data_IF_455866632990
#
_entry.id   IF_455866632990
#
_cell.length_a   1.000
_cell.length_b   1.000
_cell.length_c   1.000
_cell.angle_alpha   90.00
_cell.angle_beta   90.00
_cell.angle_gamma   90.00
#
_symmetry.space_group_name_H-M   'P 1'
#
loop_
_entity.id
_entity.type
_entity.pdbx_description
1 polymer ?
#
# COMPACT_ATOMS: atom_id res chain seq x y z
N UNK A 1 -9.61 -21.67 5.75
CA UNK A 1 -9.94 -20.81 6.40
C UNK A 1 -9.76 -19.75 5.84
N UNK A 2 -10.34 -18.25 5.93
CA UNK A 2 -10.27 -17.24 5.10
C UNK A 2 -9.49 -16.46 5.34
N UNK A 3 -8.15 -16.32 5.06
CA UNK A 3 -7.40 -15.59 5.80
C UNK A 3 -7.16 -14.11 4.54
N UNK A 4 -6.70 -13.14 5.78
CA UNK A 4 -6.70 -12.16 4.88
C UNK A 4 -5.04 -11.65 5.02
N UNK A 5 -4.20 -11.24 4.47
CA UNK A 5 -2.97 -10.90 4.38
C UNK A 5 -3.14 -8.89 4.45
N UNK A 6 -2.43 -8.62 5.36
CA UNK A 6 -2.42 -6.78 5.55
C UNK A 6 -0.80 -6.66 5.74
N UNK A 7 -0.32 -5.79 4.49
CA UNK A 7 1.17 -5.39 4.69
C UNK A 7 0.94 -3.52 5.44
N UNK A 8 1.64 -3.67 6.19
CA UNK A 8 1.29 -1.78 6.64
C UNK A 8 0.37 -2.33 7.69
N UNK A 9 -0.02 -3.28 8.37
CA UNK A 9 -0.97 -3.74 9.17
C UNK A 9 -1.06 -2.57 10.54
N UNK A 10 -0.04 -2.00 11.14
CA UNK A 10 -0.30 -1.40 12.17
C UNK A 10 -0.25 -0.22 11.87
N UNK A 11 0.07 0.56 10.33
CA UNK A 11 -0.44 1.54 9.83
C UNK A 11 -1.90 2.66 9.65
N UNK A 12 -2.04 3.43 9.70
CA UNK A 12 -3.42 4.21 9.14
C UNK A 12 -4.23 3.45 8.90
N UNK A 13 -4.58 3.11 7.22
CA UNK A 13 -4.68 2.47 6.41
C UNK A 13 -4.74 0.67 6.69
N UNK A 14 -3.94 0.26 6.78
CA UNK A 14 -3.66 -1.36 7.37
C UNK A 14 -4.57 -1.44 8.73
N UNK A 15 -4.58 -0.80 9.93
CA UNK A 15 -5.00 -1.26 10.94
C UNK A 15 -6.40 -0.95 11.06
N UNK A 16 -6.98 -0.16 10.00
CA UNK A 16 -8.67 -0.35 9.90
C UNK A 16 -9.11 -1.73 8.66
N UNK A 17 -8.07 -1.72 7.92
CA UNK A 17 -8.56 -3.00 7.31
C UNK A 17 -8.69 -4.21 8.35
N UNK A 18 -7.43 -4.33 9.09
CA UNK A 18 -7.41 -5.53 10.25
C UNK A 18 -8.72 -5.44 10.97
N UNK A 19 -9.22 -4.67 11.48
CA UNK A 19 -10.36 -4.19 12.09
C UNK A 19 -11.31 -4.94 11.29
N UNK A 20 -11.69 -4.30 10.52
CA UNK A 20 -13.06 -4.91 9.63
C UNK A 20 -12.93 -5.82 9.17
N UNK A 21 -11.72 -6.68 8.60
CA UNK A 21 -12.05 -8.07 8.95
C UNK A 21 -12.14 -9.15 9.82
N UNK A 22 -11.16 -8.57 11.10
CA UNK A 22 -11.48 -9.12 12.45
C UNK A 22 -12.65 -9.11 12.94
N UNK A 23 -14.00 -8.07 13.15
CA UNK A 23 -15.00 -7.78 13.33
C UNK A 23 -16.06 -8.74 12.57
N UNK A 24 -15.59 -9.07 11.11
CA UNK A 24 -16.23 -9.84 10.71
C UNK A 24 -16.05 -11.63 10.56
N UNK A 25 -15.13 -11.59 11.46
CA UNK A 25 -14.41 -13.39 11.84
C UNK A 25 -13.74 -14.00 11.10
N UNK A 26 -13.16 -12.89 10.22
CA UNK A 26 -11.92 -13.65 9.60
C UNK A 26 -10.59 -13.99 10.40
N UNK A 27 -9.66 -14.10 10.18
CA UNK A 27 -8.03 -14.39 10.57
C UNK A 27 -7.57 -13.43 9.70
N UNK A 28 -6.85 -12.34 10.31
CA UNK A 28 -5.50 -11.44 9.71
C UNK A 28 -4.22 -11.94 9.83
N UNK A 29 -3.48 -11.71 8.83
CA UNK A 29 -1.97 -11.94 9.10
C UNK A 29 -1.64 -10.42 8.36
N UNK A 30 -1.00 -9.75 9.97
CA UNK A 30 -0.87 -8.98 9.60
C UNK A 30 0.80 -8.36 9.50
N UNK A 31 1.24 -7.73 8.48
CA UNK A 31 3.20 -7.56 8.16
C UNK A 31 3.24 -6.01 8.57
N UNK A 32 4.05 -6.04 9.50
CA UNK A 32 4.36 -4.85 9.79
C UNK A 32 5.94 -4.68 10.90
N UNK A 33 7.08 -4.04 10.52
CA UNK A 33 8.28 -3.78 10.99
C UNK A 33 8.24 -2.57 11.87
N UNK A 34 7.54 -1.64 11.78
CA UNK A 34 7.46 -0.29 12.52
C UNK A 34 8.53 0.57 11.58
N UNK A 35 8.38 0.86 10.58
CA UNK A 35 9.57 1.90 9.81
C UNK A 35 9.61 3.16 9.69
N UNK A 36 7.80 3.48 9.97
CA UNK A 36 7.48 4.83 10.35
C UNK A 36 7.90 5.59 11.17
N UNK A 37 8.64 4.24 12.52
CA UNK A 37 9.67 5.27 13.38
C UNK A 37 10.68 5.48 12.71
N UNK A 38 11.55 4.85 12.05
CA UNK A 38 12.68 4.95 11.54
C UNK A 38 12.61 6.37 10.50
N UNK A 39 11.38 6.89 10.12
CA UNK A 39 11.19 7.60 8.95
C UNK A 39 11.08 8.79 9.75
N UNK A 40 10.31 8.89 10.34
CA UNK A 40 9.27 10.26 11.10
C UNK A 40 10.22 10.13 12.91
N UNK A 41 10.49 9.51 13.03
CA UNK A 41 10.79 9.53 14.88
C UNK A 41 10.09 8.66 15.80
N UNK A 42 10.42 8.56 17.02
CA UNK A 42 9.76 7.52 18.07
C UNK A 42 8.22 8.04 18.32
N UNK A 43 7.37 9.15 18.16
CA UNK A 43 6.30 9.87 18.02
C UNK A 43 5.40 9.34 16.92
N UNK A 44 6.28 8.47 15.93
CA UNK A 44 5.71 7.83 14.57
C UNK A 44 5.41 6.93 14.61
N UNK A 45 5.84 6.02 15.73
CA UNK A 45 5.84 4.73 16.18
C UNK A 45 4.19 4.13 16.05
N UNK A 46 4.05 2.83 15.41
CA UNK A 46 3.30 2.35 15.13
C UNK A 46 2.92 1.12 15.80
N UNK A 47 4.28 1.13 17.22
CA UNK A 47 4.08 -0.39 18.42
C UNK A 47 2.62 0.09 18.67
N UNK A 48 1.97 1.41 19.18
CA UNK A 48 0.86 0.97 20.33
C UNK A 48 -0.29 0.32 19.60
N UNK A 49 -0.29 0.32 18.56
CA UNK A 49 -1.43 0.32 17.54
C UNK A 49 -1.24 -0.87 16.76
N UNK A 50 -0.21 -1.12 17.04
CA UNK A 50 -0.12 -3.02 16.56
C UNK A 50 -0.67 -3.26 17.83
N UNK A 51 -0.23 -3.22 19.16
CA UNK A 51 -0.37 -3.83 20.41
C UNK A 51 -1.82 -3.68 20.80
N UNK A 52 -2.71 -2.98 20.39
CA UNK A 52 -3.67 -2.49 20.43
C UNK A 52 -4.72 -3.90 19.96
N UNK A 53 -4.23 -3.89 18.49
CA UNK A 53 -5.24 -4.83 17.35
C UNK A 53 -4.69 -6.11 18.27
N UNK A 54 -3.58 -6.49 18.34
CA UNK A 54 -3.27 -7.72 19.31
C UNK A 54 -3.95 -8.21 20.32
N UNK A 55 -4.33 -6.69 21.80
CA UNK A 55 -5.42 -7.40 22.59
C UNK A 55 -6.50 -7.27 22.02
N UNK A 56 -7.26 -6.20 21.34
CA UNK A 56 -8.72 -6.52 20.81
C UNK A 56 -9.20 -7.72 19.94
N UNK A 57 -8.14 -8.59 19.02
CA UNK A 57 -8.48 -9.53 18.47
C UNK A 57 -7.94 -10.73 18.84
N UNK A 58 -7.09 -10.79 19.62
CA UNK A 58 -6.41 -12.13 20.03
C UNK A 58 -5.73 -13.06 19.06
N UNK A 59 -6.18 -14.30 19.13
CA UNK A 59 -5.91 -15.26 17.93
C UNK A 59 -6.45 -14.84 16.54
N UNK A 60 -7.31 -13.73 16.54
CA UNK A 60 -7.85 -13.65 15.09
C UNK A 60 -6.50 -12.40 14.41
N UNK A 61 -5.92 -11.87 14.76
CA UNK A 61 -4.51 -11.05 14.59
C UNK A 61 -3.15 -11.57 15.00
N UNK A 62 -2.76 -12.17 13.87
CA UNK A 62 -1.37 -12.75 13.82
C UNK A 62 -0.70 -11.95 13.36
N UNK A 63 0.40 -10.96 14.31
CA UNK A 63 1.47 -10.12 13.78
C UNK A 63 2.49 -10.63 13.24
N UNK A 64 3.46 -10.19 12.09
CA UNK A 64 4.73 -10.29 11.49
C UNK A 64 5.65 -8.96 11.49
N UNK A 65 6.18 -9.06 12.61
CA UNK A 65 7.46 -7.80 12.58
C UNK A 65 8.68 -8.12 11.41
N UNK A 66 8.30 -8.50 10.01
CA UNK A 66 8.86 -8.28 9.14
C UNK A 66 8.91 -7.30 8.14
N UNK A 67 9.84 -6.98 7.42
CA UNK A 67 10.22 -6.21 6.17
C UNK A 67 9.42 -6.85 5.11
N UNK A 68 8.93 -6.58 4.49
CA UNK A 68 8.56 -6.83 3.08
C UNK A 68 9.67 -7.08 1.82
N UNK A 69 10.65 -5.83 2.15
CA UNK A 69 11.70 -6.41 0.98
C UNK A 69 12.54 -7.57 1.54
N UNK A 70 11.96 -8.39 2.56
CA UNK A 70 12.68 -9.68 3.19
C UNK A 70 11.70 -10.70 2.29
N UNK A 71 11.98 -11.39 1.12
CA UNK A 71 11.96 -12.29 0.42
C UNK A 71 11.74 -13.76 1.06
N UNK A 72 12.69 -14.01 1.74
CA UNK A 72 13.20 -15.25 2.85
C UNK A 72 11.91 -15.00 3.35
N UNK A 73 11.26 -14.29 4.43
CA UNK A 73 10.42 -14.07 5.49
C UNK A 73 9.04 -14.13 4.74
N UNK A 74 9.16 -12.98 3.81
CA UNK A 74 7.52 -13.44 2.95
C UNK A 74 7.20 -14.28 2.57
N UNK A 75 8.18 -15.11 1.46
CA UNK A 75 7.61 -16.42 0.92
C UNK A 75 7.46 -17.09 2.33
N UNK A 76 7.91 -17.41 3.51
CA UNK A 76 7.53 -18.11 4.48
C UNK A 76 6.27 -18.30 4.97
N UNK A 77 6.11 -16.41 5.35
CA UNK A 77 4.34 -16.54 5.26
C UNK A 77 3.58 -17.25 4.68
N UNK A 78 3.64 -16.58 3.21
CA UNK A 78 2.80 -17.14 1.82
C UNK A 78 2.99 -18.65 1.79
N UNK A 79 3.91 -19.46 2.65
CA UNK A 79 4.40 -20.68 2.54
C UNK A 79 3.41 -21.29 3.84
N UNK A 80 3.18 -20.95 4.41
CA UNK A 80 2.80 -21.42 6.08
C UNK A 80 1.23 -21.21 5.99
N UNK A 81 0.75 -20.07 4.85
CA UNK A 81 -0.91 -19.91 5.10
C UNK A 81 -1.27 -20.52 3.80
N UNK A 82 -0.23 -20.64 2.91
CA UNK A 82 -1.02 -20.95 1.42
C UNK A 82 -2.40 -20.64 0.82
N UNK A 83 -2.89 -21.63 0.34
CA UNK A 83 -4.22 -21.18 -0.50
C UNK A 83 -5.02 -21.25 0.78
N UNK A 84 -5.03 -20.55 1.61
CA UNK A 84 -5.73 -20.04 2.60
C UNK A 84 -6.20 -18.60 2.62
N UNK A 85 -4.89 -17.94 2.05
CA UNK A 85 -5.27 -16.29 1.93
C UNK A 85 -6.07 -16.28 0.34
N UNK A 86 -7.06 -15.63 0.83
CA UNK A 86 -8.24 -15.28 -0.25
C UNK A 86 -7.81 -13.92 -0.72
N UNK A 87 -7.64 -12.88 0.51
CA UNK A 87 -7.22 -11.50 -0.17
C UNK A 87 -5.79 -10.99 0.75
N UNK A 88 -4.86 -10.02 -0.35
CA UNK A 88 -4.16 -9.41 0.39
C UNK A 88 -4.49 -8.26 -0.04
N UNK A 89 -4.05 -7.25 1.08
CA UNK A 89 -3.95 -5.59 0.97
C UNK A 89 -2.78 -5.38 1.73
N UNK A 90 -2.49 -4.57 0.32
CA UNK A 90 -0.85 -4.03 0.54
C UNK A 90 -0.55 -2.35 0.76
N UNK A 91 -0.34 -2.07 2.11
CA UNK A 91 -0.59 -0.66 2.40
C UNK A 91 0.63 0.10 2.85
N UNK A 92 1.53 -1.52 3.13
CA UNK A 92 3.33 -1.07 3.43
C UNK A 92 3.71 0.24 2.48
N UNK A 93 4.38 1.17 2.66
CA UNK A 93 5.07 1.93 1.89
C UNK A 93 6.03 2.36 2.81
N UNK A 94 6.60 3.60 1.99
CA UNK A 94 7.81 4.55 2.22
C UNK A 94 7.34 6.29 1.35
N UNK A 95 6.32 6.62 2.86
CA UNK A 95 5.32 7.38 2.23
C UNK A 95 5.78 8.62 2.34
N UNK A 96 7.39 9.55 2.18
CA UNK A 96 7.63 10.49 2.81
C UNK A 96 8.79 11.20 1.55
N UNK A 97 8.31 12.47 0.41
CA UNK A 97 9.27 12.84 -0.27
C UNK A 97 10.44 13.38 0.34
N UNK A 98 10.53 13.63 1.19
CA UNK A 98 12.28 13.99 1.82
C UNK A 98 12.79 12.62 2.13
N UNK A 99 12.60 11.56 2.85
CA UNK A 99 13.05 10.16 2.70
C UNK A 99 13.58 9.94 0.96
N UNK A 100 12.42 10.17 -0.35
CA UNK A 100 12.82 9.79 -1.01
C UNK A 100 14.10 10.21 -1.84
N UNK A 101 14.08 11.84 -1.37
CA UNK A 101 14.71 12.61 -1.97
C UNK A 101 16.51 12.03 -1.09
N UNK A 102 16.27 12.15 -0.03
CA UNK A 102 17.56 11.50 0.90
C UNK A 102 18.44 10.13 0.70
N UNK A 103 17.37 9.18 0.18
CA UNK A 103 17.36 8.21 0.02
C UNK A 103 16.47 7.33 -0.79
N UNK A 104 17.09 7.35 -2.24
CA UNK A 104 15.96 7.00 -3.49
C UNK A 104 16.22 5.51 -3.12
N UNK A 105 17.51 4.76 -3.19
CA UNK A 105 17.01 3.81 -2.89
C UNK A 105 16.26 2.75 -1.65
N UNK A 106 16.43 2.94 -0.77
CA UNK A 106 15.59 2.73 0.61
C UNK A 106 13.69 2.99 -0.14
N UNK A 107 13.67 4.20 -0.40
CA UNK A 107 12.34 4.55 -1.16
C UNK A 107 12.22 3.87 -2.43
N UNK A 108 12.42 3.60 -3.21
CA UNK A 108 12.35 2.46 -4.28
C UNK A 108 12.52 0.75 -4.23
N UNK A 109 13.69 0.72 -3.08
CA UNK A 109 13.12 -1.03 -2.65
C UNK A 109 11.70 -1.35 -1.70
N UNK A 110 11.51 -0.13 -1.18
CA UNK A 110 10.28 -0.67 -0.14
C UNK A 110 9.03 -0.61 -1.08
N UNK A 111 8.84 0.36 -1.61
CA UNK A 111 7.55 0.80 -2.68
C UNK A 111 7.28 0.08 -3.98
N UNK A 112 8.64 -0.07 -4.76
CA UNK A 112 8.89 -0.82 -5.67
C UNK A 112 9.11 -2.40 -5.73
N UNK A 113 10.14 -2.69 -5.11
CA UNK A 113 10.51 -4.17 -4.93
C UNK A 113 9.34 -4.99 -3.68
N UNK A 114 9.01 -4.15 -2.71
CA UNK A 114 8.47 -4.80 -1.69
C UNK A 114 6.86 -5.17 -2.42
N UNK A 115 6.55 -4.27 -2.84
CA UNK A 115 5.78 -4.59 -3.96
C UNK A 115 5.58 -5.73 -4.87
N UNK A 116 6.87 -5.84 -5.55
CA UNK A 116 7.48 -7.11 -6.34
C UNK A 116 7.10 -8.39 -5.84
N UNK A 117 7.40 -8.72 -4.74
CA UNK A 117 7.94 -9.28 -3.69
C UNK A 117 6.58 -10.25 -3.47
N UNK A 118 5.18 -8.98 -2.62
CA UNK A 118 4.29 -9.49 -2.60
C UNK A 118 3.29 -10.20 -3.81
N UNK A 119 3.18 -9.58 -5.08
CA UNK A 119 2.79 -9.89 -6.29
C UNK A 119 3.63 -11.69 -6.57
N UNK A 120 4.68 -11.56 -6.66
CA UNK A 120 5.14 -12.89 -7.04
C UNK A 120 4.82 -13.66 -6.06
N UNK A 121 4.96 -13.79 -4.90
CA UNK A 121 4.62 -14.47 -3.76
C UNK A 121 2.99 -15.06 -3.73
N UNK A 122 2.36 -14.29 -4.31
CA UNK A 122 0.73 -14.25 -4.68
C UNK A 122 0.47 -14.69 -5.56
N UNK A 123 1.18 -14.92 -6.86
CA UNK A 123 1.07 -15.90 -8.11
C UNK A 123 1.64 -16.84 -8.04
N UNK A 124 2.94 -17.46 -7.33
CA UNK A 124 3.08 -18.78 -7.19
C UNK A 124 2.48 -19.82 -6.15
N UNK A 125 1.75 -18.76 -5.03
CA UNK A 125 1.49 -19.48 -3.85
C UNK A 125 0.03 -19.57 -3.74
N UNK A 126 -0.26 -18.41 -4.16
CA UNK A 126 -2.39 -18.43 -3.90
C UNK A 126 -2.61 -17.61 -5.07
N UNK A 127 -2.42 -18.04 -6.11
CA UNK A 127 -2.66 -17.52 -7.39
C UNK A 127 -4.71 -17.40 -7.33
N UNK A 128 -5.33 -17.24 -6.86
CA UNK A 128 -6.88 -17.37 -6.55
C UNK A 128 -6.90 -16.21 -5.99
N UNK A 129 -6.28 -15.73 -4.85
CA UNK A 129 -6.25 -14.79 -3.84
C UNK A 129 -6.36 -13.39 -4.78
N UNK A 130 -6.93 -12.41 -4.26
CA UNK A 130 -7.51 -11.06 -4.76
C UNK A 130 -6.59 -10.05 -4.03
N UNK A 131 -5.82 -9.40 -4.50
CA UNK A 131 -4.80 -8.81 -4.72
C UNK A 131 -5.08 -6.93 -5.00
N UNK A 132 -5.24 -6.31 -3.82
CA UNK A 132 -5.58 -5.27 -3.33
C UNK A 132 -4.41 -3.83 -3.03
N UNK A 133 -3.79 -3.45 -3.87
CA UNK A 133 -3.05 -2.26 -3.86
C UNK A 133 -3.57 -1.30 -3.59
N UNK A 134 -3.01 -0.68 -2.41
CA UNK A 134 -2.90 1.08 -2.00
C UNK A 134 -1.95 1.93 -2.59
N UNK A 135 -2.32 2.18 -3.91
CA UNK A 135 -1.59 3.80 -4.67
C UNK A 135 -1.72 5.02 -3.98
N UNK A 136 -1.65 6.01 -4.96
CA UNK A 136 -1.14 7.34 -3.93
C UNK A 136 -1.76 8.18 -5.69
N UNK A 137 -2.10 9.19 -5.38
CA UNK A 137 -2.00 10.52 -6.51
C UNK A 137 -1.28 11.02 -7.14
N UNK A 138 0.11 10.43 -6.28
CA UNK A 138 0.93 10.85 -7.24
C UNK A 138 1.96 10.11 -8.27
N UNK A 139 0.98 9.40 -8.30
CA UNK A 139 1.19 8.43 -9.86
C UNK A 139 0.86 9.51 -11.30
N UNK A 140 0.10 10.38 -11.27
CA UNK A 140 0.07 11.42 -11.77
C UNK A 140 0.86 12.40 -11.76
N UNK A 141 1.85 12.73 -10.78
CA UNK A 141 2.91 13.24 -11.10
C UNK A 141 2.55 14.79 -10.98
N UNK A 142 2.86 15.52 -11.63
CA UNK A 142 2.50 17.09 -11.70
C UNK A 142 0.74 17.62 -12.35
N UNK A 143 0.60 16.88 -13.51
CA UNK A 143 -0.37 16.78 -14.65
C UNK A 143 -1.85 17.55 -13.41
N UNK A 144 -2.14 17.26 -12.14
CA UNK A 144 -3.27 17.78 -12.01
C UNK A 144 -3.51 19.06 -11.77
N UNK A 145 -1.77 19.50 -11.41
CA UNK A 145 -1.74 20.99 -10.89
C UNK A 145 -2.41 22.00 -11.96
N UNK A 146 -2.23 21.33 -13.85
CA UNK A 146 -2.32 22.39 -14.48
C UNK A 146 -3.88 22.37 -15.04
N UNK A 147 -5.03 21.60 -14.56
CA UNK A 147 -6.34 21.64 -14.42
C UNK A 147 -6.79 23.31 -14.46
N UNK A 148 -7.82 23.59 -14.71
CA UNK A 148 -8.74 25.27 -14.66
C UNK A 148 -9.46 25.22 -13.40
N UNK A 149 -8.21 25.64 -12.10
CA UNK A 149 -9.06 25.64 -11.05
C UNK A 149 -9.81 26.57 -10.23
N UNK A 150 -10.87 27.29 -10.13
CA UNK A 150 -11.63 27.89 -9.80
C UNK A 150 -11.78 28.18 -7.78
N UNK A 151 -11.39 29.32 -7.73
CA UNK A 151 -11.08 29.50 -6.17
C UNK A 151 -13.16 29.32 -5.32
N UNK A 152 -12.94 28.89 -4.44
CA UNK A 152 -14.31 29.15 -3.81
C UNK A 152 -14.08 29.32 -2.37
N UNK A 153 -14.48 29.61 -1.47
CA UNK A 153 -14.56 30.18 -0.39
C UNK A 153 -13.69 29.41 0.41
N UNK A 154 -13.71 27.96 0.93
CA UNK A 154 -12.78 27.11 1.48
C UNK A 154 -11.99 26.32 0.77
N UNK A 155 -11.76 26.00 -0.41
CA UNK A 155 -11.33 25.25 -1.40
C UNK A 155 -11.21 25.63 -2.67
N UNK A 156 -10.23 25.09 -3.27
CA UNK A 156 -9.77 25.45 -4.82
C UNK A 156 -10.80 23.82 -5.51
N UNK A 157 -11.73 24.07 -6.42
CA UNK A 157 -12.51 22.89 -7.63
C UNK A 157 -11.96 23.27 -8.87
N UNK A 158 -12.07 22.09 -9.36
CA UNK A 158 -11.76 21.79 -10.97
C UNK A 158 -13.21 22.64 -11.76
N UNK A 159 -13.06 23.46 -12.49
CA UNK A 159 -14.14 24.31 -13.19
C UNK A 159 -15.13 23.44 -13.63
N UNK A 160 -16.57 23.44 -13.78
CA UNK A 160 -17.55 22.64 -14.01
C UNK A 160 -17.51 22.01 -15.26
N UNK A 161 -16.97 23.20 -16.51
CA UNK A 161 -16.62 22.59 -17.41
C UNK A 161 -16.07 21.63 -18.49
N UNK A 162 -15.07 21.12 -17.19
CA UNK A 162 -13.88 20.37 -17.34
C UNK A 162 -14.17 19.05 -17.05
N UNK A 163 -14.04 18.10 -18.25
CA UNK A 163 -14.15 16.98 -18.02
C UNK A 163 -13.78 15.73 -16.83
N UNK A 164 -12.95 16.60 -15.70
CA UNK A 164 -13.02 16.04 -14.59
C UNK A 164 -13.45 16.91 -13.22
N UNK A 165 -14.06 17.60 -13.58
CA UNK A 165 -14.82 18.44 -12.31
C UNK A 165 -15.27 17.74 -11.59
N UNK A 166 -15.85 16.40 -11.44
CA UNK A 166 -16.21 15.29 -10.33
C UNK A 166 -15.38 14.70 -9.85
N UNK A 167 -13.77 14.66 -9.99
CA UNK A 167 -13.01 13.91 -9.46
C UNK A 167 -12.00 13.62 -11.22
N UNK A 168 -10.82 12.94 -10.80
CA UNK A 168 -9.54 12.81 -11.73
C UNK A 168 -9.72 11.30 -11.62
N UNK A 169 -9.69 10.95 -12.61
CA UNK A 169 -10.13 9.04 -13.03
C UNK A 169 -8.98 8.77 -13.50
N UNK A 170 -8.87 7.18 -13.80
CA UNK A 170 -7.43 6.35 -13.88
C UNK A 170 -7.47 6.72 -15.86
N UNK A 171 -8.05 8.19 -16.52
CA UNK A 171 -8.30 8.06 -17.28
C UNK A 171 -7.12 9.29 -17.57
N UNK A 172 -6.37 9.68 -16.65
CA UNK A 172 -5.69 11.17 -15.95
C UNK A 172 -4.17 10.88 -16.85
N UNK A 173 -3.32 11.07 -17.92
CA UNK A 173 -2.24 10.65 -18.27
C UNK A 173 -0.84 10.28 -17.23
N UNK A 174 -0.34 9.70 -17.06
CA UNK A 174 1.20 9.61 -16.37
C UNK A 174 2.36 9.86 -16.60
N UNK A 175 2.31 10.22 -17.94
CA UNK A 175 3.58 10.70 -18.71
C UNK A 175 4.03 12.49 -19.08
N UNK A 176 4.80 12.89 -19.58
CA UNK A 176 5.46 14.04 -19.39
C UNK A 176 4.93 15.00 -18.51
N UNK A 177 5.36 14.18 -17.49
CA UNK A 177 5.18 15.44 -15.84
C UNK A 177 5.76 14.76 -14.70
N UNK A 178 6.32 15.45 -13.82
CA UNK A 178 7.22 15.09 -13.08
C UNK A 178 6.71 14.54 -11.74
N UNK A 179 6.98 13.48 -11.11
CA UNK A 179 6.13 12.37 -10.14
C UNK A 179 7.19 12.31 -8.98
N UNK A 180 8.30 13.63 -8.76
CA UNK A 180 9.23 12.90 -8.00
C UNK A 180 9.81 11.75 -7.85
N UNK A 181 11.08 11.82 -7.06
CA UNK A 181 11.52 10.59 -6.63
C UNK A 181 10.59 9.44 -6.47
N UNK A 182 9.67 9.48 -5.07
CA UNK A 182 8.67 9.32 -4.19
C UNK A 182 7.49 8.47 -5.42
N UNK A 183 6.73 9.61 -6.06
CA UNK A 183 5.83 8.93 -7.22
C UNK A 183 6.38 7.99 -8.09
N UNK A 184 7.47 8.28 -8.28
CA UNK A 184 8.42 7.35 -9.82
C UNK A 184 8.23 6.25 -9.00
N UNK A 185 8.39 5.73 -8.04
CA UNK A 185 8.10 4.41 -7.21
C UNK A 185 7.44 3.48 -6.99
N UNK A 186 6.67 4.92 -6.63
CA UNK A 186 4.94 4.17 -6.37
C UNK A 186 4.38 3.98 -7.94
N UNK A 187 4.43 5.04 -9.17
CA UNK A 187 4.21 4.14 -10.64
C UNK A 187 4.91 3.39 -10.50
N UNK A 188 6.00 2.90 -10.38
CA UNK A 188 6.47 1.39 -10.50
C UNK A 188 5.81 0.46 -10.24
N UNK A 189 5.42 0.82 -8.74
CA UNK A 189 4.78 -0.28 -8.48
C UNK A 189 3.47 -0.20 -8.46
N UNK A 190 2.81 0.55 -8.55
CA UNK A 190 1.37 0.90 -9.66
C UNK A 190 1.54 -0.11 -11.02
N UNK A 191 2.22 0.26 -11.72
CA UNK A 191 2.25 -0.59 -12.74
C UNK A 191 2.32 -2.19 -12.80
N UNK A 192 3.22 -2.40 -11.88
CA UNK A 192 3.95 -3.82 -11.89
C UNK A 192 2.50 -4.57 -11.40
N UNK A 193 1.33 -3.92 -10.18
CA UNK A 193 -0.17 -4.43 -10.00
C UNK A 193 -0.80 -5.01 -11.06
N UNK A 194 -0.98 -4.15 -12.38
CA UNK A 194 -1.32 -4.04 -13.12
C UNK A 194 -1.26 -5.10 -14.19
N UNK A 195 0.21 -5.19 -14.84
CA UNK A 195 0.78 -5.59 -15.37
C UNK A 195 0.61 -7.29 -15.03
N UNK A 196 0.87 -7.43 -13.39
CA UNK A 196 0.30 -8.75 -13.04
C UNK A 196 -0.75 -9.38 -13.06
N UNK A 197 -1.86 -8.68 -12.56
CA UNK A 197 -3.69 -8.63 -13.23
C UNK A 197 -3.57 -8.50 -14.97
N UNK A 198 -3.03 -8.20 -15.52
CA UNK A 198 -2.86 -8.41 -17.36
C UNK A 198 -2.61 -9.42 -17.96
N UNK A 199 -0.89 -9.86 -16.99
CA UNK A 199 -0.14 -11.32 -17.37
C UNK A 199 -0.80 -12.52 -16.79
N UNK A 200 -1.15 -12.43 -15.48
CA UNK A 200 -1.75 -13.68 -14.28
C UNK A 200 -3.03 -13.80 -14.00
N UNK A 201 -4.17 -13.16 -14.68
CA UNK A 201 -5.28 -13.01 -13.74
C UNK A 201 -5.66 -12.20 -12.50
#
# INVERSE_FOLDING_TARGET
MDIILVSGSAGLIGSESVRFFCDRGYTVVGIDNNMRKFFFGEDASTDWNRDQLIQEYGDRYIHHSIDIRDQEAITNIFKTYNKDIDLIIHTAAQPSHDWAASDPFMDFTVNANGTLVLLENTRQICPEATFIFCSTNKVYGDNPNFLPFVEQELRWEIAETHSYWSGIDETMGIDSCKHSLFGASKVAADILVQEYGHYFG
#
